data_IF_502865602982
#
_entry.id   IF_502865602982
#
_cell.length_a   1.000
_cell.length_b   1.000
_cell.length_c   1.000
_cell.angle_alpha   90.00
_cell.angle_beta   90.00
_cell.angle_gamma   90.00
#
_symmetry.space_group_name_H-M   'P 1'
#
loop_
_entity.id
_entity.type
_entity.pdbx_description
1 polymer ?
#
# COMPACT_ATOMS: atom_id res chain seq x y z
N UNK A 1 31.04 -36.42 -1.86
CA UNK A 1 29.11 -36.77 -2.61
C UNK A 1 28.58 -34.96 -1.54
N UNK A 2 28.58 -34.80 -0.35
CA UNK A 2 28.39 -33.91 0.06
C UNK A 2 29.28 -32.57 0.61
N UNK A 3 30.41 -32.35 -0.36
CA UNK A 3 31.02 -31.18 -0.71
C UNK A 3 30.63 -30.54 -1.64
N UNK A 4 30.37 -30.53 -2.88
CA UNK A 4 29.37 -30.73 -4.13
C UNK A 4 28.32 -29.32 -4.05
N UNK A 5 27.25 -30.59 -2.97
CA UNK A 5 26.10 -29.96 -3.13
C UNK A 5 26.20 -28.39 -1.93
N UNK A 6 27.06 -28.18 -1.28
CA UNK A 6 27.60 -27.71 -0.29
C UNK A 6 28.05 -25.97 -1.06
N UNK A 7 28.96 -26.24 -2.62
CA UNK A 7 29.74 -25.32 -3.20
C UNK A 7 28.41 -25.00 -4.44
N UNK A 8 27.60 -25.89 -4.60
CA UNK A 8 26.51 -25.01 -5.14
C UNK A 8 25.47 -24.40 -4.73
N UNK A 9 24.75 -24.27 -3.14
CA UNK A 9 23.93 -23.73 -2.43
C UNK A 9 24.96 -22.37 -2.35
N UNK A 10 25.80 -22.41 -2.20
CA UNK A 10 27.00 -21.09 -1.69
C UNK A 10 26.78 -20.36 -2.92
N UNK A 11 26.75 -21.32 -4.47
CA UNK A 11 27.16 -20.51 -5.37
C UNK A 11 25.62 -19.80 -5.48
N UNK A 12 24.32 -20.15 -5.60
CA UNK A 12 22.65 -19.61 -5.46
C UNK A 12 23.17 -18.28 -4.52
N UNK A 13 23.38 -18.67 -3.29
CA UNK A 13 23.62 -17.52 -2.43
C UNK A 13 24.16 -16.47 -3.37
N UNK A 14 25.09 -16.48 -3.79
CA UNK A 14 26.19 -15.63 -4.51
C UNK A 14 25.65 -14.96 -5.88
N UNK A 15 24.44 -15.31 -6.59
CA UNK A 15 23.94 -14.98 -7.56
C UNK A 15 22.89 -14.19 -7.27
N UNK A 16 22.66 -14.11 -5.64
CA UNK A 16 21.54 -13.50 -5.53
C UNK A 16 21.66 -11.78 -5.41
N UNK A 17 23.31 -11.66 -5.24
CA UNK A 17 23.86 -10.19 -4.90
C UNK A 17 24.03 -9.41 -6.73
N UNK A 18 23.93 -10.32 -7.35
CA UNK A 18 23.73 -9.09 -8.98
C UNK A 18 22.40 -8.69 -9.00
N UNK A 19 21.83 -7.96 -7.78
CA UNK A 19 20.99 -6.94 -8.47
C UNK A 19 21.41 -6.16 -9.31
N UNK A 20 20.85 -5.60 -10.73
CA UNK A 20 21.29 -4.47 -11.01
C UNK A 20 21.85 -3.30 -10.73
N UNK A 21 23.02 -3.20 -10.29
CA UNK A 21 23.42 -1.60 -9.83
C UNK A 21 22.26 -0.61 -11.14
N UNK A 22 21.81 -0.34 -10.40
CA UNK A 22 20.77 0.76 -10.43
C UNK A 22 22.01 2.23 -10.65
N UNK A 23 22.84 2.28 -11.86
CA UNK A 23 23.31 3.82 -12.14
C UNK A 23 22.69 4.54 -11.85
N UNK A 24 22.61 4.86 -11.17
CA UNK A 24 22.14 6.34 -10.63
C UNK A 24 22.86 7.57 -11.20
N UNK A 25 23.19 8.24 -12.70
CA UNK A 25 24.47 9.21 -12.83
C UNK A 25 24.43 10.09 -11.61
N UNK A 26 25.68 9.66 -11.37
CA UNK A 26 26.40 10.89 -9.86
C UNK A 26 25.70 11.97 -9.70
N UNK A 27 25.07 12.35 -8.90
CA UNK A 27 24.57 13.69 -7.88
C UNK A 27 25.97 13.71 -6.94
N UNK A 28 27.13 14.56 -7.08
CA UNK A 28 27.66 14.77 -5.82
C UNK A 28 27.30 14.78 -4.55
N UNK A 29 28.09 14.54 -3.42
CA UNK A 29 27.40 14.30 -2.36
C UNK A 29 27.51 15.55 -2.24
N UNK A 30 26.15 16.36 -1.57
CA UNK A 30 26.31 17.85 -0.86
C UNK A 30 26.97 17.77 0.48
N UNK A 31 28.39 17.85 0.27
CA UNK A 31 29.14 19.10 1.13
C UNK A 31 28.28 19.95 1.64
N UNK A 32 28.17 20.20 2.73
CA UNK A 32 27.48 21.80 3.41
C UNK A 32 26.45 22.25 3.43
N UNK A 33 25.02 21.74 3.56
CA UNK A 33 23.79 22.33 3.64
C UNK A 33 23.77 23.23 4.91
N UNK A 34 24.31 24.44 5.34
CA UNK A 34 24.17 25.03 6.43
C UNK A 34 22.52 25.29 6.12
N UNK A 35 21.76 25.16 6.94
CA UNK A 35 20.54 25.26 7.18
C UNK A 35 20.22 26.74 7.82
N UNK A 36 19.69 27.32 6.67
CA UNK A 36 19.20 28.94 7.13
C UNK A 36 19.20 29.38 8.39
N UNK A 37 19.74 29.93 8.80
CA UNK A 37 19.20 30.45 10.71
C UNK A 37 17.96 31.05 11.28
N UNK A 38 17.85 31.54 9.92
CA UNK A 38 16.29 32.12 9.94
C UNK A 38 15.04 31.45 9.58
N UNK A 39 15.18 29.48 9.44
CA UNK A 39 14.24 28.98 9.38
C UNK A 39 13.59 28.98 11.10
N UNK A 40 12.09 29.53 11.23
CA UNK A 40 11.63 29.10 11.98
C UNK A 40 12.09 28.08 13.25
N UNK A 41 11.96 28.15 14.44
CA UNK A 41 12.83 27.27 15.83
C UNK A 41 12.21 26.07 15.77
N UNK A 42 12.89 24.86 15.16
CA UNK A 42 12.48 23.18 14.63
C UNK A 42 11.40 23.16 15.92
N UNK A 43 10.83 23.61 17.16
CA UNK A 43 9.54 22.94 17.75
C UNK A 43 8.35 23.76 17.44
N UNK A 44 8.37 25.04 16.68
CA UNK A 44 7.60 26.18 15.91
C UNK A 44 7.05 25.49 15.39
N UNK A 45 7.67 24.61 14.20
CA UNK A 45 7.25 23.92 12.84
C UNK A 45 6.56 22.74 13.42
N UNK A 46 7.49 22.00 14.25
CA UNK A 46 6.90 21.12 15.01
C UNK A 46 5.43 20.78 15.75
N UNK A 47 5.07 22.11 16.33
CA UNK A 47 3.82 22.34 16.79
C UNK A 47 2.66 22.76 15.84
N UNK A 48 3.18 23.35 14.72
CA UNK A 48 2.26 24.28 13.80
C UNK A 48 1.80 22.72 13.50
N UNK A 49 2.42 21.61 12.78
CA UNK A 49 2.37 20.30 11.67
C UNK A 49 1.62 19.47 12.54
N UNK A 50 1.74 19.68 14.13
CA UNK A 50 1.24 18.48 14.94
C UNK A 50 -0.55 18.76 15.27
N UNK A 51 -0.69 20.14 15.54
CA UNK A 51 -1.49 20.94 15.44
C UNK A 51 -2.87 20.25 14.00
N UNK A 52 -1.92 20.54 13.10
CA UNK A 52 -2.26 20.37 11.57
C UNK A 52 -2.75 18.91 11.70
N UNK A 53 -1.72 18.05 11.65
CA UNK A 53 -2.16 16.65 12.19
C UNK A 53 -3.24 16.31 13.01
N UNK A 54 -3.76 16.90 14.43
CA UNK A 54 -4.64 16.44 15.33
C UNK A 54 -6.27 17.04 14.46
N UNK A 55 -6.01 18.12 14.00
CA UNK A 55 -7.50 18.75 13.06
C UNK A 55 -7.54 17.88 11.75
N UNK A 56 -6.73 17.44 11.02
CA UNK A 56 -6.97 16.23 9.92
C UNK A 56 -7.72 15.07 10.77
N UNK A 57 -6.54 14.36 11.46
CA UNK A 57 -7.45 13.19 12.48
C UNK A 57 -8.68 13.40 12.21
N UNK A 58 -9.02 14.39 13.36
CA UNK A 58 -10.46 14.61 13.89
C UNK A 58 -11.57 14.79 12.79
N UNK A 59 -11.32 15.35 11.78
CA UNK A 59 -11.38 15.14 10.11
C UNK A 59 -12.19 14.22 9.52
N UNK A 60 -11.09 13.10 9.90
CA UNK A 60 -10.76 11.59 9.03
C UNK A 60 -11.72 11.01 9.82
N UNK A 61 -11.94 11.59 11.07
CA UNK A 61 -12.73 10.28 11.84
C UNK A 61 -14.00 10.76 11.66
N UNK A 62 -15.03 11.97 11.91
CA UNK A 62 -15.75 12.38 12.14
C UNK A 62 -16.48 12.89 10.52
N UNK A 63 -15.23 12.26 9.39
CA UNK A 63 -16.29 12.47 7.74
C UNK A 63 -15.80 11.04 7.53
N UNK A 64 -16.86 9.97 7.62
CA UNK A 64 -16.56 8.28 7.73
C UNK A 64 -16.26 8.13 5.67
N UNK A 65 -16.85 8.67 5.54
CA UNK A 65 -16.76 9.15 3.45
C UNK A 65 -15.15 9.22 2.92
N UNK A 66 -14.70 10.00 4.19
CA UNK A 66 -13.18 10.94 3.78
C UNK A 66 -12.36 9.94 4.77
N UNK A 67 -12.69 9.27 5.68
CA UNK A 67 -11.55 8.90 6.37
C UNK A 67 -10.19 7.75 5.50
N UNK A 68 -10.92 6.98 4.62
CA UNK A 68 -9.85 6.00 3.94
C UNK A 68 -9.04 7.34 2.79
N UNK A 69 -9.37 7.92 2.26
CA UNK A 69 -8.64 9.08 1.47
C UNK A 69 -7.98 10.04 2.83
N UNK A 70 -8.09 10.28 3.44
CA UNK A 70 -7.72 11.13 4.59
C UNK A 70 -6.85 10.40 5.58
N UNK A 71 -6.54 9.21 5.58
CA UNK A 71 -6.31 8.60 6.76
C UNK A 71 -4.46 8.11 5.79
N UNK A 72 -4.52 7.96 4.28
CA UNK A 72 -3.44 7.68 3.78
C UNK A 72 -2.94 8.85 3.73
N UNK A 73 -3.11 10.20 3.82
CA UNK A 73 -2.18 11.10 3.88
C UNK A 73 -2.31 11.71 4.75
N UNK A 74 -2.42 11.21 6.08
CA UNK A 74 -2.38 11.76 7.74
C UNK A 74 -0.91 11.16 7.72
N UNK A 75 -0.04 10.20 7.49
CA UNK A 75 1.98 10.11 8.27
C UNK A 75 2.41 11.36 7.69
N UNK A 76 1.77 12.10 6.19
CA UNK A 76 2.50 13.06 5.94
C UNK A 76 3.54 13.84 7.06
N UNK A 77 1.98 14.48 8.15
CA UNK A 77 2.51 15.39 8.64
C UNK A 77 3.05 14.62 9.49
N UNK A 78 3.59 13.94 10.36
CA UNK A 78 4.41 13.26 10.93
C UNK A 78 5.86 13.21 10.45
N UNK A 79 5.89 12.37 9.52
CA UNK A 79 6.81 12.59 8.39
C UNK A 79 7.81 13.94 8.05
N UNK A 80 6.95 14.79 7.93
CA UNK A 80 7.41 16.16 7.53
C UNK A 80 7.89 16.55 9.02
N UNK A 81 7.39 16.14 10.22
CA UNK A 81 8.07 16.50 11.37
C UNK A 81 8.92 16.00 11.85
N UNK A 82 9.21 14.72 11.73
CA UNK A 82 10.33 13.63 11.74
C UNK A 82 11.68 14.04 11.06
N UNK A 83 11.24 14.43 9.50
CA UNK A 83 12.96 14.75 8.04
C UNK A 83 12.86 16.04 8.85
N UNK A 84 12.30 17.32 9.25
CA UNK A 84 12.57 18.35 9.93
C UNK A 84 13.59 18.25 11.18
N UNK A 85 12.93 18.27 12.54
CA UNK A 85 13.11 17.80 13.22
C UNK A 85 13.89 16.75 13.79
N UNK A 86 13.75 15.64 13.42
CA UNK A 86 14.24 14.19 13.89
C UNK A 86 13.71 13.61 14.52
N UNK A 87 13.58 11.99 14.43
CA UNK A 87 12.80 10.73 15.27
C UNK A 87 12.03 11.50 16.65
N UNK A 88 12.87 11.97 17.40
CA UNK A 88 12.11 12.45 18.96
C UNK A 88 11.09 13.72 18.90
N UNK A 89 10.99 14.09 17.89
CA UNK A 89 10.50 15.04 17.80
C UNK A 89 9.29 14.63 17.30
N UNK A 90 9.72 13.65 16.39
CA UNK A 90 8.24 12.87 15.31
C UNK A 90 7.61 12.51 16.42
N UNK A 91 8.14 11.51 17.21
CA UNK A 91 7.55 10.62 17.94
C UNK A 91 6.56 11.53 18.88
N UNK A 92 7.32 12.61 19.85
CA UNK A 92 6.73 13.51 20.64
C UNK A 92 5.36 14.16 20.29
N UNK A 93 5.02 14.45 18.41
CA UNK A 93 4.06 15.24 17.57
C UNK A 93 2.97 13.61 17.73
N UNK A 94 3.29 12.25 17.39
CA UNK A 94 2.88 11.55 17.40
C UNK A 94 2.00 11.00 18.86
N UNK A 95 2.89 11.25 19.68
CA UNK A 95 1.91 11.09 20.83
C UNK A 95 1.36 12.31 21.48
N UNK A 96 1.44 13.42 20.91
CA UNK A 96 1.02 14.48 21.15
C UNK A 96 -0.63 14.33 20.34
N UNK A 97 -0.19 14.10 19.51
CA UNK A 97 -1.78 13.81 18.37
C UNK A 97 -2.10 12.44 18.93
N UNK A 98 -1.49 11.78 19.91
CA UNK A 98 -2.53 10.60 19.72
C UNK A 98 -3.68 10.82 20.92
N UNK A 99 -2.57 11.82 22.18
CA UNK A 99 -3.70 12.51 23.36
C UNK A 99 -4.47 13.37 23.08
N UNK A 100 -4.48 14.20 21.98
CA UNK A 100 -4.83 15.00 21.41
C UNK A 100 -6.44 14.58 20.47
N UNK A 101 -6.26 13.87 19.59
CA UNK A 101 -7.31 12.91 19.19
C UNK A 101 -8.04 11.90 19.74
N UNK A 102 -7.39 11.74 21.04
CA UNK A 102 -8.02 10.65 22.16
C UNK A 102 -9.29 11.53 22.97
N UNK A 103 -8.83 13.02 23.68
CA UNK A 103 -9.45 13.60 23.89
C UNK A 103 -11.01 14.58 23.40
N UNK A 104 -10.15 14.82 21.97
CA UNK A 104 -11.53 15.29 21.33
C UNK A 104 -12.26 14.65 20.19
N UNK A 105 -11.80 13.28 19.73
CA UNK A 105 -12.81 12.22 19.40
C UNK A 105 -13.28 10.90 20.94
N UNK A 106 -13.46 9.84 20.54
CA UNK A 106 -13.71 8.90 21.49
C UNK A 106 -12.02 8.36 21.51
N UNK A 107 -11.94 8.01 23.30
CA UNK A 107 -10.43 7.77 22.97
C UNK A 107 -9.91 6.39 22.30
N UNK A 108 -11.05 5.26 21.89
CA UNK A 108 -11.06 4.41 21.43
C UNK A 108 -10.59 4.40 19.42
N UNK A 109 -11.34 5.77 19.31
CA UNK A 109 -11.58 5.71 17.65
C UNK A 109 -9.79 7.24 17.02
N UNK A 110 -9.98 7.52 18.45
CA UNK A 110 -8.13 8.47 18.52
C UNK A 110 -7.21 7.76 18.36
N UNK A 111 -7.27 6.58 19.55
CA UNK A 111 -6.08 5.84 19.55
C UNK A 111 -5.89 4.44 18.46
N UNK A 112 -6.63 3.91 17.58
CA UNK A 112 -7.18 3.19 16.33
C UNK A 112 -6.35 3.80 15.20
N UNK A 113 -6.97 5.09 15.15
CA UNK A 113 -6.34 5.78 14.12
C UNK A 113 -4.87 6.17 13.83
N UNK A 114 -4.96 7.14 15.18
CA UNK A 114 -3.43 7.29 15.16
C UNK A 114 -1.93 6.44 15.40
N UNK A 115 -2.09 5.03 15.72
CA UNK A 115 -1.37 3.61 16.05
C UNK A 115 -1.72 3.14 14.71
N UNK A 116 -2.84 3.14 13.76
CA UNK A 116 -2.84 2.69 12.66
C UNK A 116 -1.53 3.35 11.58
N UNK A 117 -1.75 4.84 11.27
CA UNK A 117 -0.58 5.76 10.56
C UNK A 117 0.40 6.42 10.59
N UNK A 118 0.79 6.54 12.59
CA UNK A 118 1.90 7.30 13.18
C UNK A 118 3.30 6.50 12.94
N UNK A 119 2.98 4.67 12.66
CA UNK A 119 4.53 4.49 12.66
C UNK A 119 4.82 4.35 11.06
N UNK A 120 3.97 4.25 9.55
CA UNK A 120 4.30 4.88 8.67
C UNK A 120 4.72 6.50 8.31
N UNK A 121 4.38 6.97 8.98
CA UNK A 121 5.02 8.81 9.23
C UNK A 121 6.52 8.50 9.47
N UNK A 122 6.09 8.05 11.16
CA UNK A 122 7.77 8.07 11.38
C UNK A 122 9.39 7.44 10.97
N UNK A 123 8.41 6.38 10.18
CA UNK A 123 9.46 5.21 9.52
C UNK A 123 9.89 5.82 7.94
N UNK A 124 9.03 6.72 7.57
CA UNK A 124 9.15 7.32 5.59
C UNK A 124 10.01 8.67 6.36
N UNK A 125 9.49 9.67 7.37
CA UNK A 125 10.61 10.00 7.82
C UNK A 125 12.01 10.04 8.53
N UNK A 126 12.17 9.00 9.33
CA UNK A 126 13.48 8.60 9.41
C UNK A 126 14.29 8.48 8.38
N UNK A 127 13.83 7.49 7.36
CA UNK A 127 14.69 6.99 5.65
C UNK A 127 14.74 8.34 5.21
N UNK A 128 13.78 9.10 4.90
CA UNK A 128 13.66 9.93 4.18
C UNK A 128 14.83 11.53 4.51
N UNK A 129 15.16 11.50 6.30
CA UNK A 129 16.10 11.86 6.54
C UNK A 129 17.31 11.57 6.56
N UNK A 130 17.78 10.66 6.46
CA UNK A 130 18.34 9.47 6.46
C UNK A 130 19.34 9.12 5.12
N UNK A 131 18.77 10.06 3.54
CA UNK A 131 18.27 9.96 2.64
C UNK A 131 18.77 8.56 1.65
N UNK A 132 18.21 7.47 2.68
CA UNK A 132 18.10 6.20 1.95
C UNK A 132 17.53 5.88 0.58
N UNK A 133 17.74 4.96 0.33
CA UNK A 133 17.65 4.51 -1.30
C UNK A 133 15.94 4.88 -1.08
N UNK A 134 15.29 4.79 -2.54
CA UNK A 134 13.67 4.95 -2.53
C UNK A 134 13.31 3.95 -1.83
N UNK A 135 13.90 2.13 -2.19
CA UNK A 135 13.03 1.05 -2.09
C UNK A 135 12.67 0.62 -0.67
N UNK A 136 14.12 1.23 0.31
CA UNK A 136 14.19 1.18 1.70
C UNK A 136 13.18 1.77 2.28
N UNK A 137 12.59 2.76 1.57
CA UNK A 137 11.71 3.90 1.90
C UNK A 137 10.41 3.21 1.94
N UNK A 138 10.28 2.72 0.86
CA UNK A 138 8.92 1.93 0.35
C UNK A 138 8.67 0.73 1.44
N UNK A 139 9.83 0.22 1.10
CA UNK A 139 9.73 -1.51 2.05
C UNK A 139 9.48 -1.19 3.60
N UNK A 140 10.23 0.20 4.28
CA UNK A 140 10.43 0.22 5.67
C UNK A 140 9.18 0.68 5.89
N UNK A 141 8.61 1.81 5.06
CA UNK A 141 7.16 2.03 5.51
C UNK A 141 6.16 1.31 4.97
N UNK A 142 6.22 0.43 4.38
CA UNK A 142 5.16 -0.72 4.37
C UNK A 142 4.95 -1.43 5.81
N UNK A 143 6.51 -1.96 5.95
CA UNK A 143 6.39 -2.74 7.54
C UNK A 143 6.08 -1.89 8.60
N UNK A 144 6.31 -0.29 8.66
CA UNK A 144 5.65 0.03 9.48
C UNK A 144 4.44 0.02 9.06
N UNK A 145 3.58 0.66 8.53
CA UNK A 145 2.38 0.71 8.36
C UNK A 145 1.49 -0.58 8.61
N UNK A 146 2.30 -1.86 8.40
CA UNK A 146 1.88 -3.14 8.59
C UNK A 146 1.62 -3.30 9.94
N UNK A 147 2.51 -2.84 10.94
CA UNK A 147 3.06 -3.08 12.11
C UNK A 147 1.80 -1.92 12.90
N UNK A 148 1.92 -0.74 12.35
CA UNK A 148 0.99 0.02 12.85
C UNK A 148 -0.78 -0.61 12.61
N UNK A 149 -0.95 -0.86 11.64
CA UNK A 149 -2.74 -1.37 11.59
C UNK A 149 -2.75 -2.23 12.20
N UNK A 150 -1.64 -3.51 12.17
CA UNK A 150 -1.82 -4.78 13.39
C UNK A 150 -1.89 -4.40 14.94
N UNK A 151 -1.35 -3.28 15.33
CA UNK A 151 -1.31 -3.02 16.73
C UNK A 151 -2.33 -1.76 17.10
N UNK A 152 -3.11 -1.46 16.19
CA UNK A 152 -4.30 -0.67 16.45
C UNK A 152 -5.56 -1.94 16.26
N UNK A 153 -5.52 -3.27 15.42
CA UNK A 153 -6.27 -4.01 15.38
C UNK A 153 -5.92 -4.74 16.61
N UNK A 154 -4.98 -4.82 17.59
CA UNK A 154 -4.69 -5.65 18.87
C UNK A 154 -5.36 -4.86 19.55
N UNK A 155 -5.23 -3.53 19.94
CA UNK A 155 -5.46 -2.86 20.49
C UNK A 155 -7.09 -3.01 20.70
N UNK A 156 -8.27 -2.99 19.57
CA UNK A 156 -9.20 -3.13 19.81
C UNK A 156 -9.78 -4.60 20.07
N UNK A 157 -8.74 -5.56 19.88
CA UNK A 157 -8.98 -7.12 20.41
C UNK A 157 -9.37 -7.16 21.74
N UNK A 158 -7.97 -6.07 22.70
CA UNK A 158 -7.50 -6.33 24.03
C UNK A 158 -9.02 -5.78 24.57
N UNK A 159 -9.06 -4.70 23.81
CA UNK A 159 -10.54 -3.87 24.70
C UNK A 159 -11.71 -4.22 24.54
N UNK A 160 -12.24 -4.89 23.77
CA UNK A 160 -13.61 -5.37 23.40
C UNK A 160 -13.78 -7.09 23.16
N UNK A 161 -12.57 -7.55 23.06
CA UNK A 161 -12.29 -9.05 22.46
C UNK A 161 -12.92 -9.42 21.11
N UNK A 162 -12.88 -8.09 20.31
CA UNK A 162 -13.26 -8.37 18.60
C UNK A 162 -12.19 -8.42 18.22
N UNK A 163 -12.31 -9.74 17.34
CA UNK A 163 -10.72 -9.91 16.28
C UNK A 163 -11.37 -8.56 15.06
N UNK A 164 -10.81 -7.73 14.87
CA UNK A 164 -11.01 -7.01 13.92
C UNK A 164 -10.17 -7.58 12.28
N UNK A 165 -9.49 -9.09 12.35
CA UNK A 165 -9.13 -9.31 11.46
C UNK A 165 -9.78 -10.60 11.06
N UNK A 166 -11.31 -11.00 12.14
CA UNK A 166 -12.49 -11.97 11.48
C UNK A 166 -13.46 -11.31 11.47
N UNK A 167 -14.52 -11.44 10.87
CA UNK A 167 -15.54 -10.29 10.82
C UNK A 167 -16.56 -11.42 11.58
N UNK A 168 -17.04 -11.27 12.45
CA UNK A 168 -18.37 -11.51 13.15
C UNK A 168 -19.34 -12.10 12.22
N UNK A 169 -19.47 -13.30 12.37
CA UNK A 169 -20.52 -13.66 11.17
C UNK A 169 -22.34 -13.74 11.39
N UNK A 170 -22.15 -12.80 12.39
CA UNK A 170 -23.46 -12.28 13.33
C UNK A 170 -24.11 -11.19 12.56
N UNK A 171 -22.65 -10.09 13.10
CA UNK A 171 -22.88 -8.52 12.38
C UNK A 171 -22.86 -9.02 10.69
N UNK A 172 -22.09 -9.64 9.93
CA UNK A 172 -22.46 -10.13 8.82
C UNK A 172 -23.79 -10.16 8.17
N UNK A 173 -24.32 -11.26 8.65
CA UNK A 173 -25.60 -11.39 8.32
C UNK A 173 -26.84 -10.33 8.61
N UNK A 174 -26.65 -10.21 10.01
CA UNK A 174 -26.79 -8.68 10.42
C UNK A 174 -26.58 -7.51 9.14
N UNK A 175 -25.95 -7.35 8.44
CA UNK A 175 -26.10 -6.44 7.59
C UNK A 175 -26.02 -6.43 5.98
N UNK A 176 -26.49 -8.17 5.82
CA UNK A 176 -26.89 -8.60 4.66
C UNK A 176 -27.99 -9.03 4.91
N UNK A 177 -28.77 -8.98 5.75
CA UNK A 177 -30.06 -9.00 6.07
C UNK A 177 -31.10 -7.54 6.01
N UNK A 178 -30.23 -6.65 6.91
CA UNK A 178 -30.63 -5.27 6.03
C UNK A 178 -30.69 -4.70 4.86
N UNK A 179 -29.35 -5.43 4.33
CA UNK A 179 -29.27 -4.63 2.86
C UNK A 179 -30.22 -5.59 1.74
N UNK A 180 -30.68 -6.87 2.02
CA UNK A 180 -31.73 -7.53 1.01
C UNK A 180 -32.61 -6.67 1.56
N UNK A 181 -32.78 -6.16 2.66
CA UNK A 181 -34.33 -5.55 3.50
C UNK A 181 -34.71 -4.48 2.37
N UNK A 182 -33.57 -3.91 2.31
CA UNK A 182 -33.92 -2.52 1.03
C UNK A 182 -34.23 -2.68 0.08
N UNK A 183 -33.35 -4.00 -0.84
CA UNK A 183 -33.96 -4.72 -2.37
C UNK A 183 -35.43 -4.92 -2.10
N UNK A 184 -36.10 -6.23 -0.98
CA UNK A 184 -37.17 -5.76 -0.72
C UNK A 184 -38.10 -4.79 -0.99
N UNK A 185 -37.81 -3.97 -0.69
CA UNK A 185 -38.72 -2.80 -0.03
C UNK A 185 -38.73 -2.01 -1.98
N UNK A 186 -37.63 -2.24 -2.90
CA UNK A 186 -37.47 -1.88 -3.99
C UNK A 186 -38.25 -2.86 -4.90
N UNK A 187 -38.92 -3.69 -4.82
CA UNK A 187 -39.56 -4.85 -5.18
C UNK A 187 -38.80 -5.99 -5.95
N UNK A 188 -37.70 -6.86 -5.60
CA UNK A 188 -36.95 -7.70 -6.07
C UNK A 188 -38.23 -8.96 -5.47
N UNK A 189 -38.54 -9.85 -6.09
CA UNK A 189 -38.57 -11.26 -5.65
C UNK A 189 -38.14 -11.63 -4.67
N UNK A 190 -38.45 -12.71 -4.04
CA UNK A 190 -37.94 -13.68 -2.48
C UNK A 190 -36.93 -14.75 -3.33
N UNK A 191 -36.87 -14.96 -4.73
CA UNK A 191 -36.28 -15.67 -5.47
C UNK A 191 -34.67 -15.37 -5.80
N UNK A 192 -35.06 -14.06 -6.30
CA UNK A 192 -34.05 -13.09 -6.36
C UNK A 192 -32.97 -12.52 -5.39
N UNK A 193 -34.25 -12.53 -3.99
CA UNK A 193 -33.01 -12.05 -2.68
C UNK A 193 -32.01 -13.64 -2.41
N UNK A 194 -32.69 -14.72 -2.24
CA UNK A 194 -32.08 -15.86 -2.15
C UNK A 194 -30.91 -15.71 -3.11
N UNK A 195 -31.20 -15.67 -4.05
CA UNK A 195 -30.20 -15.65 -5.28
C UNK A 195 -29.17 -14.96 -5.25
N UNK A 196 -29.54 -13.30 -4.93
CA UNK A 196 -28.01 -12.13 -3.92
C UNK A 196 -27.72 -12.85 -2.63
N UNK A 197 -28.46 -13.76 -1.97
CA UNK A 197 -27.77 -13.78 -0.75
C UNK A 197 -27.06 -14.21 -0.92
N UNK A 198 -27.03 -15.61 -1.60
CA UNK A 198 -26.14 -16.88 -2.38
C UNK A 198 -24.84 -15.81 -2.99
N UNK A 199 -24.96 -15.42 -3.60
CA UNK A 199 -24.12 -15.27 -4.63
C UNK A 199 -23.11 -13.52 -3.67
N UNK A 200 -23.61 -13.10 -2.72
CA UNK A 200 -23.00 -12.24 -1.85
C UNK A 200 -22.29 -13.05 -0.24
N UNK A 201 -23.32 -14.37 0.01
CA UNK A 201 -22.41 -14.78 0.90
C UNK A 201 -20.89 -15.46 0.21
N UNK A 202 -21.13 -16.11 -0.52
CA UNK A 202 -19.81 -16.50 -1.96
C UNK A 202 -18.85 -15.40 -1.62
N UNK A 203 -19.05 -14.42 -2.36
CA UNK A 203 -18.14 -13.18 -2.57
C UNK A 203 -17.49 -12.80 -1.47
N UNK A 204 -17.81 -12.80 -0.28
CA UNK A 204 -18.30 -12.30 1.07
C UNK A 204 -16.66 -13.51 1.69
N UNK A 205 -17.01 -14.37 1.71
CA UNK A 205 -16.26 -16.00 2.13
C UNK A 205 -14.65 -15.47 1.22
N UNK A 206 -14.65 -15.59 0.15
CA UNK A 206 -13.59 -14.74 -0.69
C UNK A 206 -12.73 -14.07 -0.45
N UNK A 207 -13.60 -12.46 0.21
CA UNK A 207 -12.94 -11.31 0.49
C UNK A 207 -12.23 -11.54 1.78
N UNK A 208 -12.88 -12.23 2.50
CA UNK A 208 -12.31 -12.83 4.14
C UNK A 208 -11.00 -13.36 3.93
N UNK A 209 -11.01 -14.08 3.04
CA UNK A 209 -9.83 -15.15 2.57
C UNK A 209 -8.55 -14.41 1.81
N UNK A 210 -9.18 -13.17 1.50
CA UNK A 210 -7.80 -12.40 0.51
C UNK A 210 -7.47 -11.06 1.63
N UNK A 211 -7.90 -11.06 2.87
CA UNK A 211 -7.56 -10.49 3.94
C UNK A 211 -5.94 -9.66 3.77
N UNK A 212 -5.51 -11.03 4.58
CA UNK A 212 -4.20 -10.78 4.38
C UNK A 212 -2.97 -10.01 2.78
N UNK A 213 -3.43 -10.06 1.78
CA UNK A 213 -3.21 -9.84 0.69
C UNK A 213 -3.74 -8.64 0.37
N UNK A 214 -4.99 -7.95 0.93
CA UNK A 214 -5.58 -6.44 0.84
C UNK A 214 -4.76 -5.85 1.87
N UNK A 215 -4.62 -6.07 3.12
CA UNK A 215 -3.63 -5.34 4.26
C UNK A 215 -2.55 -5.07 3.43
N UNK A 216 -1.30 -6.08 2.52
CA UNK A 216 -0.19 -5.30 2.07
C UNK A 216 -0.40 -4.51 1.04
N UNK A 217 -1.34 -5.40 0.18
CA UNK A 217 -1.76 -3.89 -0.80
C UNK A 217 -2.47 -2.69 -0.48
N UNK A 218 -3.24 -2.56 0.75
CA UNK A 218 -3.45 -1.15 1.26
C UNK A 218 -2.17 -0.27 1.52
N UNK A 219 -1.19 -0.65 2.66
CA UNK A 219 -0.07 -0.56 3.23
C UNK A 219 1.17 0.39 2.31
N UNK A 220 0.90 -0.68 0.79
CA UNK A 220 1.87 -0.21 -0.17
C UNK A 220 1.11 1.38 -0.57
N UNK A 221 0.16 0.87 -0.83
CA UNK A 221 -0.61 1.89 -1.71
C UNK A 221 -0.44 3.39 -0.47
N UNK A 222 -0.69 3.24 0.56
CA UNK A 222 -0.60 4.06 1.93
C UNK A 222 0.74 4.79 1.47
N UNK A 223 1.40 4.08 1.63
CA UNK A 223 3.28 4.27 1.40
C UNK A 223 3.76 4.72 0.69
N UNK A 224 3.13 4.25 -0.86
CA UNK A 224 3.24 4.82 -1.76
C UNK A 224 2.87 6.12 -2.16
N UNK A 225 1.52 6.53 -1.62
CA UNK A 225 0.59 7.97 -2.14
C UNK A 225 1.81 8.49 -0.46
N UNK A 226 1.51 8.62 0.25
CA UNK A 226 2.55 9.20 1.36
C UNK A 226 4.20 9.11 0.73
N UNK A 227 4.95 9.15 0.31
CA UNK A 227 6.32 8.78 -0.54
C UNK A 227 6.35 10.33 -1.79
N UNK A 228 4.82 9.91 -2.01
CA UNK A 228 4.88 10.91 -3.28
C UNK A 228 4.73 12.17 -2.93
N UNK A 229 3.93 12.01 -2.10
CA UNK A 229 3.37 13.92 -1.35
C UNK A 229 4.28 14.28 -0.70
N UNK A 230 5.09 13.42 0.15
CA UNK A 230 6.91 13.89 0.68
C UNK A 230 7.81 14.46 0.01
N UNK A 231 8.02 13.67 -1.10
CA UNK A 231 8.89 14.32 -2.29
C UNK A 231 8.22 15.56 -2.87
N UNK A 232 7.14 15.64 -3.24
CA UNK A 232 7.14 17.27 -3.53
C UNK A 232 6.94 18.13 -2.88
N UNK A 233 6.47 17.69 -1.83
CA UNK A 233 6.64 18.67 -0.44
C UNK A 233 8.06 19.23 -0.35
N UNK A 234 8.74 17.95 -0.05
CA UNK A 234 10.30 18.70 0.23
C UNK A 234 11.31 18.59 -0.62
N UNK A 235 10.35 18.75 -1.81
CA UNK A 235 11.64 19.50 -3.01
C UNK A 235 11.28 20.92 -3.33
N UNK A 236 9.94 21.53 -2.74
CA UNK A 236 9.45 22.66 -2.73
C UNK A 236 10.41 23.26 -1.19
N UNK A 237 10.35 22.72 -0.75
CA UNK A 237 11.36 22.93 0.97
C UNK A 237 13.28 23.09 0.32
N UNK A 238 13.51 22.73 -0.41
CA UNK A 238 14.88 22.71 -1.27
C UNK A 238 15.38 21.46 -0.69
N UNK A 239 14.91 20.19 -0.13
CA UNK A 239 15.54 19.24 0.40
C UNK A 239 15.70 18.28 -1.16
N UNK A 240 16.50 17.78 -1.12
CA UNK A 240 16.72 16.94 -2.25
C UNK A 240 16.51 15.34 -1.88
N UNK A 241 14.97 14.81 -2.45
CA UNK A 241 15.19 13.71 -2.21
C UNK A 241 15.09 13.05 -3.50
N UNK A 242 15.59 11.60 -3.50
CA UNK A 242 16.05 10.30 -4.43
C UNK A 242 14.28 10.48 -5.52
N UNK A 243 14.87 10.70 -6.69
CA UNK A 243 13.49 10.11 -7.59
C UNK A 243 13.11 8.94 -8.00
N UNK A 244 11.91 8.84 -7.89
CA UNK A 244 11.39 7.59 -8.34
C UNK A 244 11.63 7.56 -9.50
N UNK A 245 11.83 6.26 -10.49
CA UNK A 245 12.32 6.72 -11.86
C UNK A 245 10.59 7.20 -12.02
N UNK A 246 10.44 7.36 -13.66
CA UNK A 246 9.46 7.89 -14.10
C UNK A 246 8.16 6.44 -14.27
N UNK A 247 7.19 6.78 -13.82
CA UNK A 247 6.33 5.07 -13.87
C UNK A 247 6.23 4.62 -14.93
N UNK A 248 6.49 5.12 -16.27
CA UNK A 248 6.86 4.64 -17.85
C UNK A 248 7.85 3.51 -17.75
N UNK A 249 8.92 3.58 -16.36
CA UNK A 249 9.84 3.02 -16.75
C UNK A 249 10.51 2.18 -15.51
N UNK A 250 9.28 1.69 -14.91
CA UNK A 250 8.67 1.10 -13.71
C UNK A 250 9.04 -0.17 -14.09
N UNK A 251 9.52 -0.80 -13.60
CA UNK A 251 9.93 -2.74 -13.92
C UNK A 251 10.14 -3.70 -12.14
N UNK A 252 9.06 -3.87 -12.78
CA UNK A 252 8.96 -5.18 -11.19
C UNK A 252 9.86 -6.12 -11.33
N UNK A 253 9.85 -6.93 -10.24
CA UNK A 253 10.99 -8.29 -10.47
C UNK A 253 10.15 -9.62 -10.78
N UNK A 254 10.79 -10.57 -11.39
CA UNK A 254 10.70 -11.18 -12.18
C UNK A 254 9.67 -12.72 -11.30
N UNK A 255 10.14 -12.34 -9.86
CA UNK A 255 9.30 -13.10 -8.98
C UNK A 255 7.65 -13.19 -8.61
N UNK A 256 7.24 -12.22 -9.04
CA UNK A 256 5.74 -12.50 -9.04
C UNK A 256 5.42 -12.75 -10.41
N UNK A 257 5.56 -13.18 -11.89
CA UNK A 257 5.20 -13.89 -12.61
C UNK A 257 5.51 -15.81 -12.18
N UNK A 258 6.25 -15.67 -11.15
CA UNK A 258 6.68 -17.38 -10.49
C UNK A 258 5.22 -17.30 -9.07
N UNK A 259 5.10 -16.22 -8.65
CA UNK A 259 4.52 -16.31 -7.36
C UNK A 259 2.91 -16.57 -8.08
N UNK A 260 2.52 -15.66 -9.26
CA UNK A 260 1.16 -16.31 -10.19
C UNK A 260 1.22 -17.68 -10.25
N UNK A 261 2.24 -18.09 -10.97
CA UNK A 261 2.00 -19.37 -11.34
C UNK A 261 2.39 -20.58 -10.46
N UNK A 262 2.96 -20.60 -9.30
CA UNK A 262 2.82 -21.41 -7.88
C UNK A 262 1.30 -21.03 -7.36
N UNK A 263 1.16 -20.08 -7.19
CA UNK A 263 -0.26 -19.88 -6.68
C UNK A 263 -1.40 -20.22 -7.24
N UNK A 264 -1.48 -20.34 -8.63
CA UNK A 264 -2.77 -21.22 -9.62
C UNK A 264 -2.42 -22.76 -9.14
N UNK A 265 -1.07 -23.23 -9.22
CA UNK A 265 -0.76 -24.53 -8.46
C UNK A 265 -1.71 -24.84 -7.52
N UNK A 266 -1.44 -23.92 -6.63
CA UNK A 266 -1.60 -24.04 -4.74
C UNK A 266 -3.50 -23.84 -4.93
N UNK A 267 -3.46 -22.89 -5.42
CA UNK A 267 -5.06 -22.96 -5.73
C UNK A 267 -5.92 -23.86 -5.73
N UNK A 268 -5.64 -24.66 -7.17
CA UNK A 268 -5.21 -26.05 -7.51
C UNK A 268 -6.13 -27.18 -6.46
N UNK A 269 -4.40 -27.31 -6.17
CA UNK A 269 -4.35 -28.35 -5.05
C UNK A 269 -4.94 -28.15 -3.79
N UNK A 270 -4.87 -26.81 -3.34
CA UNK A 270 -5.72 -26.50 -1.73
C UNK A 270 -7.36 -26.96 -2.39
N UNK A 271 -7.73 -26.43 -3.81
CA UNK A 271 -9.37 -27.04 -3.40
C UNK A 271 -9.68 -28.45 -3.95
N UNK A 272 -8.98 -28.80 -4.59
CA UNK A 272 -9.13 -30.25 -5.26
C UNK A 272 -8.42 -31.32 -3.74
N UNK A 273 -7.87 -31.01 -2.88
CA UNK A 273 -7.66 -32.10 -1.51
C UNK A 273 -8.00 -31.35 -0.56
N UNK A 274 -9.02 -30.26 -0.38
CA UNK A 274 -9.60 -29.81 0.43
C UNK A 274 -8.70 -29.07 1.88
N UNK A 275 -7.13 -28.92 1.32
CA UNK A 275 -6.26 -28.37 2.21
C UNK A 275 -6.45 -26.76 1.89
N UNK A 276 -7.16 -26.14 3.49
CA UNK A 276 -7.56 -24.70 3.49
C UNK A 276 -6.57 -24.25 3.82
N UNK A 277 -5.27 -24.31 4.42
CA UNK A 277 -4.32 -23.27 4.55
C UNK A 277 -3.70 -22.85 3.20
N UNK A 278 -3.49 -24.03 2.24
CA UNK A 278 -2.80 -24.41 1.09
C UNK A 278 -3.45 -23.34 -0.15
N UNK A 279 -4.90 -23.87 0.19
CA UNK A 279 -5.55 -22.69 -1.25
C UNK A 279 -5.81 -21.17 -0.27
N UNK A 280 -5.79 -20.99 1.14
CA UNK A 280 -5.53 -19.38 1.90
C UNK A 280 -4.25 -19.21 1.07
N UNK A 281 -3.04 -19.70 1.46
CA UNK A 281 -1.65 -19.19 1.12
C UNK A 281 -1.62 -18.92 -0.50
N UNK A 282 -2.04 -19.18 -1.61
CA UNK A 282 -2.21 -19.47 -2.49
C UNK A 282 -3.36 -18.27 -3.09
N UNK A 283 -4.46 -18.41 -2.78
CA UNK A 283 -4.94 -17.11 -2.83
C UNK A 283 -4.64 -15.79 -2.71
N UNK A 284 -4.22 -15.76 -1.42
CA UNK A 284 -3.16 -14.47 -1.04
C UNK A 284 -1.65 -14.59 -2.04
N UNK A 285 -0.68 -14.89 -2.35
CA UNK A 285 0.19 -15.20 -3.65
C UNK A 285 -0.62 -14.76 -5.00
N UNK A 286 -1.47 -14.73 -5.39
CA UNK A 286 -2.48 -14.86 -6.41
C UNK A 286 -2.43 -13.49 -6.52
N UNK A 287 -3.40 -12.88 -5.20
CA UNK A 287 -4.18 -11.42 -5.25
C UNK A 287 -2.70 -10.49 -5.26
N UNK A 288 -1.99 -10.66 -4.38
CA UNK A 288 -0.62 -9.91 -4.10
C UNK A 288 0.12 -9.80 -6.50
N UNK A 289 -0.19 -11.16 -6.46
CA UNK A 289 1.44 -10.98 -8.12
C UNK A 289 -0.11 -10.52 -8.93
N UNK A 290 -1.19 -10.58 -8.83
CA UNK A 290 -2.04 -10.16 -9.33
C UNK A 290 -1.97 -8.08 -9.30
N UNK A 291 -1.97 -7.88 -8.55
CA UNK A 291 -1.53 -6.22 -8.22
C UNK A 291 -0.46 -5.88 -8.42
N UNK A 292 1.04 -6.79 -8.35
CA UNK A 292 1.85 -6.20 -8.87
C UNK A 292 1.80 -6.55 -10.29
N UNK A 293 1.01 -7.45 -11.03
CA UNK A 293 0.79 -8.00 -12.59
C UNK A 293 0.28 -6.20 -13.24
N UNK A 294 -1.06 -5.70 -12.43
CA UNK A 294 -1.08 -4.61 -12.56
C UNK A 294 -0.51 -3.33 -12.72
N UNK A 295 0.10 -2.86 -11.91
CA UNK A 295 0.77 -2.09 -11.47
C UNK A 295 2.17 -2.11 -12.59
N UNK A 296 2.39 -3.58 -13.04
CA UNK A 296 3.35 -2.90 -14.23
C UNK A 296 2.95 -3.21 -15.62
N UNK A 297 1.67 -4.02 -15.61
CA UNK A 297 0.57 -3.56 -17.01
C UNK A 297 0.30 -2.02 -16.91
N UNK A 298 -0.01 -1.82 -16.30
CA UNK A 298 -0.27 0.32 -16.10
C UNK A 298 1.44 0.95 -16.80
N UNK A 299 2.13 0.40 -16.16
CA UNK A 299 3.10 1.27 -16.10
C UNK A 299 3.66 1.44 -17.60
N UNK A 300 3.61 -0.33 -18.37
CA UNK A 300 3.37 -0.85 -19.86
C UNK A 300 2.78 0.38 -20.88
N UNK A 301 1.72 0.15 -20.45
CA UNK A 301 0.37 1.09 -21.16
C UNK A 301 0.87 2.47 -20.78
N UNK A 302 1.24 3.00 -19.73
CA UNK A 302 1.49 3.91 -19.72
C UNK A 302 2.70 4.77 -20.70
N UNK A 303 4.06 3.36 -20.80
CA UNK A 303 4.86 4.05 -21.65
C UNK A 303 4.15 4.06 -23.18
N UNK A 304 3.50 2.99 -23.79
CA UNK A 304 2.88 2.93 -24.57
C UNK A 304 2.01 4.52 -25.39
N UNK A 305 1.02 4.96 -24.25
CA UNK A 305 0.20 6.05 -24.17
C UNK A 305 1.21 7.15 -24.84
N UNK A 306 1.89 7.30 -23.65
CA UNK A 306 2.91 8.36 -23.90
C UNK A 306 4.33 8.47 -25.75
N UNK A 307 4.46 6.92 -26.16
CA UNK A 307 4.96 6.74 -27.13
C UNK A 307 4.35 7.20 -27.95
N UNK A 308 2.84 7.05 -28.48
CA UNK A 308 1.69 7.32 -29.82
C UNK A 308 1.51 8.73 -28.81
N UNK A 309 1.88 9.75 -28.25
CA UNK A 309 1.39 11.11 -28.19
C UNK A 309 -0.37 11.44 -27.67
N UNK A 310 -0.63 10.25 -27.08
CA UNK A 310 -2.29 10.23 -26.41
C UNK A 310 -2.26 11.93 -25.40
N UNK A 311 -3.32 12.07 -25.75
CA UNK A 311 -3.23 13.26 -25.21
C UNK A 311 -3.50 12.96 -23.33
N UNK A 312 -3.24 13.88 -22.34
CA UNK A 312 -3.59 13.34 -21.37
C UNK A 312 -4.69 13.53 -20.53
N UNK A 313 -5.87 13.79 -21.52
CA UNK A 313 -7.54 13.56 -20.99
C UNK A 313 -7.87 12.24 -21.51
N UNK A 314 -7.46 11.60 -22.50
CA UNK A 314 -7.73 10.63 -23.08
C UNK A 314 -7.28 9.65 -22.10
N UNK A 315 -5.36 9.67 -21.89
CA UNK A 315 -5.15 9.24 -20.83
C UNK A 315 -5.78 8.53 -19.29
N UNK A 316 -6.13 9.56 -19.06
CA UNK A 316 -7.40 9.52 -17.73
C UNK A 316 -8.23 8.58 -17.76
N UNK A 317 -9.21 8.74 -19.03
CA UNK A 317 -10.32 7.76 -19.64
C UNK A 317 -9.45 6.90 -19.45
N UNK A 318 -8.74 6.37 -20.21
CA UNK A 318 -8.40 4.95 -20.27
C UNK A 318 -8.07 4.22 -19.58
N UNK A 319 -7.51 5.24 -18.37
CA UNK A 319 -7.02 4.51 -16.96
C UNK A 319 -8.62 4.31 -16.08
N UNK A 320 -9.31 5.32 -16.20
CA UNK A 320 -10.55 5.20 -14.85
C UNK A 320 -11.93 3.64 -15.89
N UNK A 321 -11.52 3.77 -17.05
CA UNK A 321 -12.31 3.01 -18.05
C UNK A 321 -11.42 0.99 -17.90
N UNK A 322 -10.54 1.02 -17.26
CA UNK A 322 -9.64 -0.06 -16.98
C UNK A 322 -10.10 -0.29 -15.71
N UNK A 323 -10.22 0.34 -14.82
CA UNK A 323 -10.01 0.30 -13.20
C UNK A 323 -11.48 0.05 -13.01
N UNK A 324 -12.28 0.40 -13.81
CA UNK A 324 -14.02 0.06 -13.52
C UNK A 324 -14.45 -0.83 -14.53
N UNK A 325 -13.89 -1.78 -15.26
CA UNK A 325 -13.76 -3.09 -15.78
C UNK A 325 -13.08 -4.01 -15.39
N UNK A 326 -13.74 -4.95 -15.29
CA UNK A 326 -12.78 -5.96 -14.24
C UNK A 326 -12.18 -7.09 -15.11
N UNK A 327 -12.29 -7.17 -16.70
CA UNK A 327 -11.85 -7.77 -17.61
C UNK A 327 -10.85 -7.30 -18.34
N UNK A 328 -10.74 -5.69 -18.39
CA UNK A 328 -9.81 -4.83 -18.55
C UNK A 328 -8.73 -4.89 -17.82
N UNK A 329 -8.99 -5.03 -16.93
CA UNK A 329 -8.04 -4.99 -15.32
C UNK A 329 -7.44 -6.50 -15.49
N UNK A 330 -8.17 -7.15 -15.61
CA UNK A 330 -7.22 -8.82 -15.30
C UNK A 330 -6.41 -8.72 -16.60
N UNK A 331 -6.64 -8.66 -18.22
CA UNK A 331 -6.08 -8.51 -19.10
C UNK A 331 -4.67 -7.42 -18.59
N UNK A 332 -4.51 -6.43 -18.26
CA UNK A 332 -3.94 -5.36 -18.44
C UNK A 332 -2.81 -5.95 -16.96
N UNK A 333 -2.96 -6.79 -15.89
CA UNK A 333 -2.72 -7.43 -14.91
C UNK A 333 -1.44 -8.33 -15.71
N UNK A 334 -2.02 -9.52 -16.55
CA UNK A 334 -1.59 -10.70 -17.43
C UNK A 334 -0.48 -10.23 -18.11
N UNK A 335 -1.05 -9.06 -18.96
CA UNK A 335 0.04 -8.15 -19.64
C UNK A 335 1.06 -7.21 -19.30
N UNK A 336 1.00 -7.15 -18.19
CA UNK A 336 2.22 -6.42 -17.21
C UNK A 336 2.86 -8.15 -16.16
N UNK A 337 2.45 -9.24 -15.88
CA UNK A 337 3.32 -9.99 -15.58
C UNK A 337 4.07 -11.00 -16.67
N UNK A 338 3.39 -10.82 -17.85
CA UNK A 338 4.11 -10.98 -19.53
C UNK A 338 5.19 -9.77 -19.68
N UNK A 339 4.63 -8.37 -19.31
CA UNK A 339 6.50 -7.85 -19.39
C UNK A 339 7.51 -7.93 -18.62
N UNK A 340 7.21 -8.33 -17.16
CA UNK A 340 8.07 -8.64 -16.50
C UNK A 340 8.81 -9.17 -16.62
N UNK A 341 8.74 -10.61 -17.44
CA UNK A 341 9.66 -12.40 -18.35
C UNK A 341 9.59 -11.44 -19.52
N UNK A 342 9.10 -10.73 -20.39
CA UNK A 342 9.81 -10.57 -21.80
C UNK A 342 10.24 -9.08 -22.30
N UNK A 343 10.29 -8.34 -21.20
CA UNK A 343 10.52 -6.62 -20.94
C UNK A 343 10.27 -6.14 -23.08
N UNK A 344 9.07 -6.28 -22.80
CA UNK A 344 8.14 -5.62 -24.46
C UNK A 344 8.60 -4.29 -24.30
N UNK A 345 9.03 -3.54 -23.96
CA UNK A 345 9.79 -1.80 -23.96
C UNK A 345 11.05 -2.45 -24.39
N UNK A 346 11.78 -2.85 -24.15
CA UNK A 346 13.06 -2.75 -24.61
C UNK A 346 12.94 -3.74 -26.14
N UNK A 347 11.93 -4.80 -25.98
CA UNK A 347 11.70 -4.98 -27.91
C UNK A 347 11.26 -3.61 -28.47
N UNK A 348 10.40 -3.22 -28.22
CA UNK A 348 9.90 -1.96 -28.44
C UNK A 348 10.72 -0.65 -29.09
N UNK A 349 12.33 -0.66 -28.53
CA UNK A 349 12.73 0.41 -28.09
C UNK A 349 13.79 0.17 -29.43
N UNK A 350 14.32 -1.17 -29.69
CA UNK A 350 14.96 -1.76 -30.54
C UNK A 350 14.53 -1.85 -31.69
N UNK A 351 13.21 -1.52 -32.45
CA UNK A 351 12.12 -1.48 -33.50
C UNK A 351 11.74 0.14 -33.59
#
# INVERSE_FOLDING_TARGET
>A
MKESLIKQTLGLALHLSVLPEWQCGGVPPLKGYRMNEHAARPTATAGVMTAAAVVYALAAIYLPMLTMMMGMLWPVFIALVTVRAGLRFGALAAVAALLLTMLFATPVAGATFVLSFAPTGLALGLLLRRQGSTLRALVGGTLASLLGKAAAGLLILLLFGINPFAMDPAVMQQAMDETLGIYRSLGMTEGQIEETRAAASEVLELFLLMLPALFVGSALIEVGVCYAVMRKVLRRMGVAVTALPPFARWHLPVVFPYLFAFSLIGIYWGSTREIVLLYQVALNGYVIAFLAGLVQGVALLHFLLLRFRVSPFVRALIYVFILVNGVMTQIISWTGLFDMVYDYRRRIRER
#
